data_IF_760894345441
#
_entry.id   IF_760894345441
#
_cell.length_a   1.000
_cell.length_b   1.000
_cell.length_c   1.000
_cell.angle_alpha   90.00
_cell.angle_beta   90.00
_cell.angle_gamma   90.00
#
_symmetry.space_group_name_H-M   'P 1'
#
loop_
_entity.id
_entity.type
_entity.pdbx_description
1 polymer ?
#
# COMPACT_ATOMS: atom_id res chain seq x y z
N UNK A 1 -31.85 12.45 0.95
CA UNK A 1 -31.33 11.95 2.16
C UNK A 1 -30.44 13.13 2.28
N UNK A 2 -29.83 13.39 3.25
CA UNK A 2 -28.67 14.09 4.36
C UNK A 2 -27.17 13.23 3.69
N UNK A 3 -26.43 13.91 2.96
CA UNK A 3 -24.93 13.10 2.65
C UNK A 3 -24.67 13.19 3.85
N UNK A 4 -24.24 11.81 4.42
CA UNK A 4 -23.81 11.26 5.50
C UNK A 4 -22.35 12.00 5.29
N UNK A 5 -21.60 12.88 6.05
CA UNK A 5 -20.38 13.45 6.17
C UNK A 5 -19.43 12.71 7.86
N UNK A 6 -18.27 12.65 7.77
CA UNK A 6 -17.32 12.45 8.76
C UNK A 6 -16.83 13.90 8.69
N UNK A 7 -16.64 15.12 9.94
CA UNK A 7 -15.93 16.31 9.87
C UNK A 7 -14.38 15.65 10.47
N UNK A 8 -13.68 16.11 9.73
CA UNK A 8 -11.89 16.09 10.56
C UNK A 8 -11.65 16.36 10.96
N UNK A 9 -12.06 17.82 10.86
CA UNK A 9 -11.97 19.27 12.08
C UNK A 9 -12.44 19.18 13.17
N UNK A 10 -13.74 18.51 13.05
CA UNK A 10 -14.35 17.97 14.48
C UNK A 10 -14.26 16.85 15.31
N UNK A 11 -13.52 16.15 14.50
CA UNK A 11 -12.82 14.84 15.42
C UNK A 11 -11.30 15.41 15.47
N UNK A 12 -10.79 16.10 15.15
CA UNK A 12 -9.22 16.76 15.26
C UNK A 12 -9.38 17.45 16.69
N UNK A 13 -10.62 18.49 16.66
CA UNK A 13 -10.40 19.18 17.86
C UNK A 13 -10.91 18.41 18.99
N UNK A 14 -11.88 17.23 19.13
CA UNK A 14 -12.42 16.79 20.11
C UNK A 14 -10.93 15.38 20.60
N UNK A 15 -10.24 15.34 19.81
CA UNK A 15 -8.86 14.45 19.94
C UNK A 15 -7.72 15.36 20.51
N UNK A 16 -7.70 16.37 20.52
CA UNK A 16 -7.05 17.31 20.85
C UNK A 16 -7.35 18.29 22.52
N UNK A 17 -8.75 17.80 22.24
CA UNK A 17 -9.22 18.16 23.87
C UNK A 17 -9.19 16.96 24.83
N UNK A 18 -9.40 16.22 24.35
CA UNK A 18 -8.80 15.18 25.27
C UNK A 18 -7.44 14.69 25.30
N UNK A 19 -6.59 15.30 24.75
CA UNK A 19 -5.07 14.63 24.71
C UNK A 19 -4.54 13.62 24.12
N UNK A 20 -3.08 13.37 24.33
CA UNK A 20 -2.46 12.70 23.60
C UNK A 20 -2.42 11.41 24.10
N UNK A 21 -2.94 11.09 25.46
CA UNK A 21 -2.67 9.75 26.18
C UNK A 21 -4.16 8.75 25.59
N UNK A 22 -4.58 9.25 25.06
CA UNK A 22 -5.86 8.28 25.24
C UNK A 22 -5.35 7.01 24.33
N UNK A 23 -5.50 6.01 24.89
CA UNK A 23 -4.36 4.93 24.11
C UNK A 23 -5.58 4.25 23.03
N UNK A 24 -5.10 3.46 21.52
CA UNK A 24 -5.46 2.86 20.80
C UNK A 24 -5.00 1.71 20.91
N UNK A 25 -5.97 0.32 20.89
CA UNK A 25 -5.40 -0.92 21.10
C UNK A 25 -5.03 -1.28 19.41
N UNK A 26 -3.53 -2.30 19.98
CA UNK A 26 -2.70 -2.37 18.56
C UNK A 26 -1.85 -3.32 18.79
N UNK A 27 -2.83 -4.63 17.75
CA UNK A 27 -1.55 -6.07 17.53
C UNK A 27 -0.30 -5.53 16.81
N UNK A 28 0.69 -6.51 17.38
CA UNK A 28 1.76 -6.73 16.10
C UNK A 28 0.68 -7.40 14.86
N UNK A 29 1.69 -7.16 13.52
CA UNK A 29 0.89 -7.36 12.51
C UNK A 29 1.46 -8.64 12.18
N UNK A 30 0.73 -9.84 12.29
CA UNK A 30 0.84 -10.76 11.82
C UNK A 30 0.69 -11.61 10.07
N UNK A 31 2.01 -11.49 9.42
CA UNK A 31 2.32 -12.49 8.40
C UNK A 31 1.28 -13.80 8.26
N UNK A 32 0.40 -13.36 7.40
CA UNK A 32 -0.84 -14.66 7.51
C UNK A 32 -0.85 -14.98 5.49
N UNK A 33 -0.19 -14.43 4.31
CA UNK A 33 0.01 -14.85 3.02
C UNK A 33 0.71 -14.09 2.66
N UNK A 34 1.27 -13.80 1.24
CA UNK A 34 2.09 -13.48 0.59
C UNK A 34 2.23 -14.14 -0.98
N UNK A 35 2.66 -13.07 -2.00
CA UNK A 35 2.70 -13.63 -3.51
C UNK A 35 3.92 -12.95 -4.09
N UNK A 36 4.04 -13.05 -5.05
CA UNK A 36 4.88 -12.62 -6.16
C UNK A 36 4.34 -12.14 -7.22
N UNK A 37 3.79 -10.75 -7.38
CA UNK A 37 4.08 -10.32 -8.91
C UNK A 37 4.97 -10.72 -10.17
N UNK A 38 4.49 -11.78 -10.93
CA UNK A 38 5.45 -12.10 -12.10
C UNK A 38 5.31 -10.41 -12.95
N UNK A 39 7.06 -10.51 -13.69
CA UNK A 39 7.40 -9.33 -14.42
C UNK A 39 6.47 -9.58 -15.92
N UNK A 40 6.25 -8.43 -16.26
CA UNK A 40 5.38 -8.49 -17.52
C UNK A 40 6.15 -9.68 -18.54
N UNK A 41 7.78 -9.28 -18.96
CA UNK A 41 8.37 -10.78 -19.24
C UNK A 41 7.93 -11.54 -19.10
N UNK A 42 7.67 -12.54 -18.20
CA UNK A 42 7.25 -13.50 -17.15
C UNK A 42 5.34 -13.36 -17.35
N UNK A 43 5.03 -12.43 -17.51
CA UNK A 43 3.15 -13.19 -18.02
C UNK A 43 2.96 -12.23 -16.90
N UNK A 44 3.01 -11.67 -16.00
CA UNK A 44 2.67 -10.60 -15.15
C UNK A 44 1.46 -10.91 -14.16
N UNK A 45 1.48 -12.48 -13.91
CA UNK A 45 0.61 -13.24 -12.95
C UNK A 45 0.72 -12.92 -11.87
N UNK A 46 0.02 -13.27 -10.45
CA UNK A 46 -0.24 -13.60 -9.04
C UNK A 46 0.19 -14.74 -8.69
N UNK A 47 1.42 -15.06 -8.34
CA UNK A 47 1.94 -16.21 -7.88
C UNK A 47 1.75 -16.32 -6.36
N UNK A 48 0.64 -17.13 -5.47
CA UNK A 48 0.16 -16.73 -4.44
C UNK A 48 1.47 -17.84 -3.40
N UNK A 49 1.48 -17.87 -2.52
CA UNK A 49 2.84 -18.85 -1.94
C UNK A 49 3.95 -18.56 -2.34
N UNK A 50 4.24 -17.80 -3.50
CA UNK A 50 5.78 -18.28 -4.18
C UNK A 50 6.76 -16.14 -3.84
N UNK A 51 8.12 -17.08 -3.11
CA UNK A 51 8.71 -15.71 -3.02
C UNK A 51 9.82 -15.78 -3.75
N UNK A 52 9.67 -15.88 -5.31
CA UNK A 52 10.77 -15.30 -5.78
C UNK A 52 10.96 -13.90 -6.33
N UNK A 53 10.12 -13.01 -5.36
CA UNK A 53 9.77 -11.79 -5.90
C UNK A 53 10.38 -10.80 -4.50
N UNK A 54 11.01 -11.89 -3.72
CA UNK A 54 11.52 -10.99 -2.58
C UNK A 54 13.15 -11.08 -2.90
N UNK A 55 13.08 -9.18 -2.74
CA UNK A 55 14.83 -9.11 -2.75
C UNK A 55 15.09 -9.54 -1.36
N UNK A 56 16.34 -9.64 -1.05
CA UNK A 56 17.49 -9.54 0.09
C UNK A 56 18.57 -8.31 -0.42
N UNK A 57 18.77 -7.99 0.57
CA UNK A 57 19.78 -6.55 0.88
C UNK A 57 20.75 -7.19 0.81
N UNK A 58 21.72 -5.88 -0.30
CA UNK A 58 23.93 -6.47 0.24
C UNK A 58 23.90 -6.26 1.13
N UNK A 59 25.10 -6.81 1.48
CA UNK A 59 25.74 -6.51 3.22
C UNK A 59 26.50 -5.25 3.50
N UNK A 60 27.15 -4.49 2.26
CA UNK A 60 27.45 -3.53 2.53
C UNK A 60 26.70 -2.07 1.46
N UNK A 61 25.71 -1.73 2.73
CA UNK A 61 24.76 -0.71 1.71
C UNK A 61 25.61 0.91 1.94
N UNK A 62 26.57 0.96 2.89
CA UNK A 62 27.49 2.22 2.76
C UNK A 62 28.27 2.21 1.59
N UNK A 63 28.76 1.18 0.90
CA UNK A 63 29.61 1.36 -0.27
C UNK A 63 28.74 1.93 -1.70
N UNK A 64 27.43 2.34 -1.51
CA UNK A 64 27.00 2.63 -2.40
C UNK A 64 26.63 4.42 -2.60
N UNK A 65 27.41 4.99 -1.90
CA UNK A 65 27.62 6.23 -1.66
C UNK A 65 28.37 6.48 -2.48
N UNK A 66 28.30 7.59 -3.15
CA UNK A 66 28.64 8.65 -4.35
C UNK A 66 28.21 7.78 -5.81
N UNK A 67 26.70 6.50 -5.36
CA UNK A 67 26.28 6.01 -6.71
C UNK A 67 25.45 7.28 -7.44
N UNK A 68 25.64 7.02 -8.80
CA UNK A 68 24.90 7.84 -9.89
C UNK A 68 23.29 7.22 -9.96
N UNK A 69 22.57 7.50 -9.40
CA UNK A 69 21.02 7.04 -9.68
C UNK A 69 20.56 7.54 -11.27
N UNK A 70 21.36 8.28 -12.03
CA UNK A 70 20.71 7.97 -13.51
C UNK A 70 20.67 7.12 -14.31
N UNK A 71 22.50 6.30 -13.52
CA UNK A 71 22.77 5.07 -14.30
C UNK A 71 21.75 4.23 -14.98
N UNK A 72 21.75 3.94 -16.27
CA UNK A 72 20.54 3.01 -16.60
C UNK A 72 19.36 4.37 -17.33
N UNK A 73 19.03 5.03 -16.91
CA UNK A 73 17.76 6.37 -17.35
C UNK A 73 18.26 6.71 -19.00
N UNK A 74 17.17 6.79 -19.86
CA UNK A 74 16.15 5.69 -19.67
C UNK A 74 16.15 5.02 -19.98
N UNK A 75 17.38 4.35 -21.03
CA UNK A 75 17.20 2.99 -21.97
C UNK A 75 17.05 1.59 -21.28
N UNK A 76 17.49 1.35 -20.11
CA UNK A 76 17.77 0.33 -19.14
C UNK A 76 16.66 0.67 -18.06
N UNK A 77 14.60 1.17 -18.21
CA UNK A 77 14.31 1.39 -17.60
C UNK A 77 12.79 0.52 -17.97
N UNK A 78 12.29 -0.79 -17.71
CA UNK A 78 11.04 -1.11 -18.16
C UNK A 78 10.06 -0.57 -17.07
N UNK A 79 9.30 0.20 -17.78
CA UNK A 79 8.30 0.88 -16.90
C UNK A 79 6.68 -0.80 -17.03
N UNK A 80 6.23 0.03 -15.52
CA UNK A 80 4.55 -0.30 -15.65
C UNK A 80 3.49 0.34 -17.31
N UNK A 81 3.01 -0.84 -18.13
CA UNK A 81 2.51 -0.48 -19.03
C UNK A 81 1.61 0.49 -18.49
N UNK A 82 0.66 0.49 -17.12
CA UNK A 82 -0.36 1.31 -16.96
C UNK A 82 -0.48 2.12 -15.67
N UNK A 83 0.65 2.96 -15.68
CA UNK A 83 0.66 3.18 -14.26
C UNK A 83 -0.24 3.72 -13.43
N UNK A 84 -1.77 3.52 -13.69
CA UNK A 84 -3.02 4.43 -13.16
C UNK A 84 -4.02 2.93 -13.33
N UNK A 85 -3.38 0.98 -13.13
CA UNK A 85 -3.54 0.10 -13.46
C UNK A 85 -3.78 -0.14 -11.60
N UNK A 86 -4.75 -0.02 -10.99
CA UNK A 86 -5.07 -0.23 -9.80
C UNK A 86 -5.12 -1.43 -9.03
N UNK A 87 -4.22 -2.33 -8.42
CA UNK A 87 -4.34 -4.00 -8.16
C UNK A 87 -5.61 -3.84 -7.25
N UNK A 88 -7.01 -4.62 -7.53
CA UNK A 88 -7.96 -4.93 -7.26
C UNK A 88 -8.22 -5.51 -5.87
N UNK A 89 -9.06 -5.01 -5.01
CA UNK A 89 -8.90 -5.83 -3.78
C UNK A 89 -9.32 -7.07 -4.19
N UNK A 90 -10.13 -8.29 -4.81
CA UNK A 90 -9.99 -9.49 -5.08
C UNK A 90 -8.80 -9.91 -4.77
N UNK A 91 -7.44 -9.45 -5.53
CA UNK A 91 -6.40 -9.96 -4.80
C UNK A 91 -5.79 -10.43 -3.59
N UNK A 92 -6.90 -10.04 -3.10
CA UNK A 92 -6.36 -10.03 -1.11
C UNK A 92 -7.09 -11.59 -0.77
N UNK A 93 -8.59 -11.79 -1.51
CA UNK A 93 -9.37 -12.70 -1.19
C UNK A 93 -8.72 -13.86 -1.68
N UNK A 94 -8.10 -13.92 -3.38
CA UNK A 94 -7.13 -15.20 -3.65
C UNK A 94 -6.53 -15.60 -2.56
N UNK A 95 -5.38 -14.72 -2.53
CA UNK A 95 -4.24 -14.99 -1.29
C UNK A 95 -4.52 -15.47 -0.09
N UNK A 96 -6.26 -15.38 0.67
CA UNK A 96 -6.88 -15.40 1.30
C UNK A 96 -7.28 -16.95 1.32
N UNK A 97 -7.54 -17.13 0.23
CA UNK A 97 -8.43 -18.27 -0.39
C UNK A 97 -7.03 -19.55 -0.37
N UNK A 98 -6.08 -19.34 -0.80
CA UNK A 98 -4.68 -19.68 -1.12
C UNK A 98 -4.36 -19.99 0.15
N UNK A 99 -4.72 -19.15 0.97
CA UNK A 99 -3.86 -19.72 2.55
C UNK A 99 -4.68 -20.25 3.41
N UNK A 100 -6.11 -20.63 2.66
CA UNK A 100 -7.10 -21.14 3.77
C UNK A 100 -7.13 -20.42 4.87
N UNK A 101 -7.24 -18.87 4.70
CA UNK A 101 -7.57 -17.86 5.75
C UNK A 101 -8.95 -18.00 5.90
N UNK A 102 -9.62 -18.16 7.17
CA UNK A 102 -10.66 -17.79 7.69
C UNK A 102 -10.75 -16.22 7.61
N UNK A 103 -12.41 -15.64 7.29
CA UNK A 103 -12.37 -14.39 7.29
C UNK A 103 -13.59 -13.80 7.75
N UNK A 104 -13.85 -14.84 8.60
CA UNK A 104 -15.24 -14.75 9.35
C UNK A 104 -15.09 -13.48 11.43
N UNK A 105 -13.46 -12.97 11.32
CA UNK A 105 -13.67 -12.12 12.02
C UNK A 105 -13.55 -10.86 11.55
N UNK A 106 -12.76 -10.66 10.02
CA UNK A 106 -12.44 -10.21 9.46
C UNK A 106 -13.34 -8.72 9.13
N UNK A 107 -12.58 -7.43 9.77
CA UNK A 107 -13.84 -6.73 9.86
C UNK A 107 -13.43 -5.70 8.29
N UNK A 108 -12.30 -6.13 7.91
CA UNK A 108 -12.18 -4.74 6.90
C UNK A 108 -11.00 -5.58 5.92
N UNK A 109 -11.30 -5.74 5.00
CA UNK A 109 -9.55 -6.34 3.62
C UNK A 109 -9.48 -4.94 2.78
N UNK A 110 -8.23 -4.61 2.78
CA UNK A 110 -7.73 -3.78 1.71
C UNK A 110 -6.23 -3.51 1.69
N UNK A 111 -5.73 -2.87 0.64
CA UNK A 111 -4.47 -2.94 0.63
C UNK A 111 -4.15 -1.46 1.56
N UNK A 112 -2.95 -1.67 2.15
CA UNK A 112 -1.32 -0.64 2.75
C UNK A 112 -1.91 0.73 2.63
N UNK A 113 -2.08 0.97 1.31
CA UNK A 113 -2.17 1.99 0.14
C UNK A 113 -3.22 3.31 0.73
N UNK A 114 -4.70 2.49 1.06
CA UNK A 114 -5.34 3.12 1.19
C UNK A 114 -5.47 3.49 2.90
N UNK A 115 -4.92 2.72 3.63
CA UNK A 115 -4.77 3.18 5.22
C UNK A 115 -3.30 4.19 5.32
N UNK A 116 -2.47 4.31 4.32
CA UNK A 116 -1.63 5.42 4.08
C UNK A 116 -2.84 6.41 4.16
N UNK A 117 -3.39 6.81 3.10
CA UNK A 117 -4.28 7.69 2.88
C UNK A 117 -5.04 8.17 3.77
N UNK A 118 -6.08 7.10 3.94
CA UNK A 118 -6.80 7.31 5.06
C UNK A 118 -6.00 7.95 6.84
N UNK A 119 -4.72 7.56 7.29
CA UNK A 119 -4.35 7.48 8.65
C UNK A 119 -3.66 8.97 8.76
N UNK A 120 -3.12 9.24 6.94
CA UNK A 120 -2.26 10.65 6.97
C UNK A 120 -3.38 12.11 7.26
N UNK A 121 -4.73 11.52 6.98
CA UNK A 121 -5.61 12.65 6.70
C UNK A 121 -5.16 13.79 7.88
N UNK A 122 -4.97 13.42 8.95
CA UNK A 122 -5.32 14.28 10.16
C UNK A 122 -4.15 15.33 9.91
N UNK A 123 -2.61 14.70 9.49
CA UNK A 123 -1.41 15.52 8.68
C UNK A 123 -1.42 16.37 7.54
N UNK A 124 -2.49 15.23 6.32
CA UNK A 124 -2.45 15.69 5.62
C UNK A 124 -3.88 16.45 4.66
N UNK A 125 -3.99 17.40 5.36
CA UNK A 125 -5.43 18.13 5.04
C UNK A 125 -5.44 18.57 3.82
N UNK A 126 -4.67 18.72 2.77
CA UNK A 126 -4.68 19.30 1.64
C UNK A 126 -4.52 18.62 0.27
N UNK A 127 -4.49 16.76 0.81
CA UNK A 127 -4.18 15.93 -0.02
C UNK A 127 -5.77 15.16 -0.14
N UNK A 128 -6.59 15.22 -1.26
CA UNK A 128 -7.96 14.54 -1.72
C UNK A 128 -7.30 13.51 -1.83
N UNK A 129 -8.71 12.29 -1.41
CA UNK A 129 -8.29 10.89 -1.66
C UNK A 129 -9.56 10.32 -2.28
N UNK A 130 -9.81 9.52 -2.69
CA UNK A 130 -10.96 8.70 -3.25
C UNK A 130 -10.78 7.34 -2.79
N UNK A 131 -11.75 6.12 -1.78
CA UNK A 131 -11.46 4.65 -1.55
C UNK A 131 -12.94 4.17 -2.00
N UNK A 132 -12.73 3.59 -3.26
CA UNK A 132 -14.24 2.52 -3.12
C UNK A 132 -14.29 1.13 -1.93
N UNK A 133 -15.52 1.09 -1.90
CA UNK A 133 -15.67 -0.14 -0.87
C UNK A 133 -17.67 -0.77 -1.37
N UNK A 134 -17.31 -1.92 -0.74
CA UNK A 134 -18.30 -2.81 -0.74
C UNK A 134 -18.76 -3.14 0.80
N UNK A 135 -19.69 -3.08 1.19
CA UNK A 135 -20.24 -3.79 2.90
C UNK A 135 -20.54 -5.13 2.81
N UNK A 136 -19.92 -6.24 3.06
CA UNK A 136 -20.61 -7.69 2.63
C UNK A 136 -20.21 -8.56 3.56
N UNK A 137 -21.49 -9.22 4.37
CA UNK A 137 -21.55 -10.38 5.28
C UNK A 137 -20.10 -9.55 6.64
N UNK A 138 -20.40 -8.57 6.91
CA UNK A 138 -19.96 -7.69 8.11
C UNK A 138 -18.55 -7.31 7.87
N UNK A 139 -18.09 -7.29 6.88
CA UNK A 139 -16.91 -6.54 6.15
C UNK A 139 -17.06 -5.77 5.30
N UNK A 140 -15.64 -4.38 5.59
CA UNK A 140 -15.80 -3.61 4.83
C UNK A 140 -14.67 -4.05 3.97
N UNK A 141 -14.70 -4.16 2.48
CA UNK A 141 -13.84 -4.13 1.57
C UNK A 141 -13.29 -2.57 0.47
N UNK A 142 -12.18 -2.57 0.73
CA UNK A 142 -12.05 -1.27 0.55
C UNK A 142 -10.77 -1.22 -1.09
N UNK A 143 -11.57 -0.85 -2.15
CA UNK A 143 -10.59 -1.10 -3.23
C UNK A 143 -9.94 0.42 -3.28
N UNK A 144 -8.53 0.63 -3.93
CA UNK A 144 -7.77 1.16 -4.65
C UNK A 144 -8.33 2.06 -5.68
N UNK A 145 -8.72 3.64 -5.21
CA UNK A 145 -9.05 4.30 -6.35
C UNK A 145 -7.70 6.04 -6.78
N UNK A 146 -7.56 5.50 -8.05
CA UNK A 146 -6.37 6.40 -8.08
C UNK A 146 -7.12 7.81 -8.69
N UNK A 147 -6.61 8.93 -8.15
CA UNK A 147 -7.30 9.75 -8.59
C UNK A 147 -6.47 10.64 -10.42
N UNK A 148 -7.79 10.46 -11.25
CA UNK A 148 -6.87 11.19 -12.50
C UNK A 148 -6.65 12.48 -12.48
N UNK A 149 -5.44 13.14 -13.30
CA UNK A 149 -5.78 14.24 -13.40
C UNK A 149 -4.17 15.27 -12.96
N UNK A 150 -3.73 14.18 -11.62
CA UNK A 150 -2.14 14.88 -11.51
C UNK A 150 -1.21 14.79 -12.65
N UNK A 151 -1.16 16.08 -13.09
CA UNK A 151 -0.22 16.09 -13.81
C UNK A 151 1.27 16.19 -13.95
N UNK A 152 2.01 14.98 -14.16
CA UNK A 152 3.29 14.64 -13.44
C UNK A 152 4.30 15.75 -13.76
N UNK A 153 4.88 15.94 -12.32
CA UNK A 153 5.78 17.23 -12.42
C UNK A 153 6.62 17.06 -13.55
N UNK A 154 7.42 18.25 -13.95
CA UNK A 154 8.60 17.90 -14.74
C UNK A 154 9.71 16.58 -14.10
N UNK A 155 10.18 15.88 -14.42
CA UNK A 155 11.17 14.66 -14.25
C UNK A 155 10.54 13.99 -13.35
N UNK A 156 9.35 13.26 -13.27
CA UNK A 156 8.34 12.19 -12.03
C UNK A 156 9.10 10.97 -12.58
N UNK A 157 9.32 10.66 -14.13
CA UNK A 157 9.60 9.57 -14.22
C UNK A 157 10.70 9.41 -13.91
N UNK A 158 11.84 10.13 -13.88
CA UNK A 158 13.01 10.15 -13.26
C UNK A 158 13.52 9.91 -12.13
N UNK A 159 12.34 10.53 -11.29
CA UNK A 159 11.69 10.35 -9.89
C UNK A 159 11.70 8.93 -9.25
N UNK A 160 10.78 8.61 -10.23
CA UNK A 160 10.51 7.43 -10.04
C UNK A 160 11.67 6.22 -10.20
N UNK A 161 12.35 6.56 -11.34
CA UNK A 161 13.41 5.55 -11.57
C UNK A 161 14.40 5.49 -10.35
N UNK A 162 14.85 6.66 -10.46
CA UNK A 162 15.35 7.03 -8.69
C UNK A 162 15.04 5.75 -7.62
N UNK A 163 13.81 5.84 -7.03
CA UNK A 163 13.37 4.80 -6.62
C UNK A 163 13.52 3.26 -6.82
N UNK A 164 13.05 2.29 -7.35
CA UNK A 164 13.32 1.12 -8.47
C UNK A 164 14.84 1.27 -8.70
N UNK A 165 15.92 2.18 -8.67
CA UNK A 165 17.14 2.20 -9.17
C UNK A 165 18.09 1.71 -8.05
N UNK A 166 17.43 2.60 -6.76
CA UNK A 166 18.04 2.62 -5.20
C UNK A 166 17.12 1.25 -4.38
N UNK A 167 16.52 0.54 -5.25
CA UNK A 167 15.97 -0.51 -4.54
C UNK A 167 16.93 -1.68 -5.43
N UNK A 168 17.25 -2.13 -6.37
CA UNK A 168 17.97 -2.30 -7.27
C UNK A 168 19.06 -2.38 -7.07
N UNK A 169 19.63 -1.55 -6.41
CA UNK A 169 21.36 -1.23 -6.18
C UNK A 169 21.31 -2.14 -4.50
N UNK A 170 20.20 -1.95 -3.76
CA UNK A 170 20.32 -2.42 -2.66
C UNK A 170 20.39 -3.72 -2.18
N UNK A 171 19.47 -4.43 -3.40
CA UNK A 171 19.50 -6.21 -3.58
C UNK A 171 20.01 -6.84 -4.46
N UNK A 172 20.99 -6.01 -5.10
CA UNK A 172 21.41 -6.73 -6.37
C UNK A 172 23.01 -5.82 -6.76
N UNK A 173 23.89 -6.34 -6.68
CA UNK A 173 25.40 -6.26 -6.89
C UNK A 173 25.44 -5.56 -8.01
N UNK A 174 25.03 -5.26 -9.12
CA UNK A 174 25.00 -5.41 -10.62
C UNK A 174 24.35 -4.19 -10.67
N UNK A 175 25.22 -2.65 -10.83
CA UNK A 175 25.23 -1.37 -11.05
C UNK A 175 24.89 -1.38 -12.43
N UNK A 176 24.64 -2.21 -13.22
CA UNK A 176 24.19 -2.05 -15.31
C UNK A 176 22.93 -2.77 -15.47
N UNK A 177 22.52 -3.57 -14.53
CA UNK A 177 21.56 -4.15 -14.73
C UNK A 177 19.82 -3.53 -14.99
N UNK A 178 19.15 -3.90 -15.83
CA UNK A 178 18.03 -2.88 -16.18
C UNK A 178 17.27 -3.27 -15.33
N UNK A 179 16.79 -2.12 -14.83
CA UNK A 179 15.38 -1.76 -13.62
C UNK A 179 14.04 -2.49 -14.28
N UNK A 180 13.23 -3.52 -13.54
CA UNK A 180 12.54 -3.93 -14.21
C UNK A 180 11.83 -2.86 -13.19
N UNK A 181 10.45 -2.54 -13.31
CA UNK A 181 9.28 -1.91 -12.28
C UNK A 181 8.30 -2.89 -12.29
N UNK A 182 8.09 -4.37 -12.80
CA UNK A 182 6.58 -4.84 -12.83
C UNK A 182 6.53 -5.92 -12.13
N UNK A 183 7.90 -6.44 -11.81
CA UNK A 183 7.80 -7.72 -10.75
C UNK A 183 7.55 -6.88 -9.65
N UNK A 184 7.37 -7.41 -8.85
CA UNK A 184 6.36 -7.30 -7.86
C UNK A 184 6.39 -8.13 -6.28
N UNK A 185 6.81 -7.96 -5.30
CA UNK A 185 6.85 -9.27 -4.41
C UNK A 185 5.58 -8.31 -3.01
N UNK A 186 4.56 -8.96 -2.88
CA UNK A 186 3.41 -8.23 -1.54
C UNK A 186 3.01 -9.17 -0.18
N UNK A 187 3.49 -8.81 0.65
CA UNK A 187 3.21 -9.66 1.99
C UNK A 187 1.67 -9.53 2.43
N UNK A 188 1.05 -10.44 2.98
CA UNK A 188 -0.23 -10.08 3.49
C UNK A 188 -0.17 -10.04 5.12
N UNK A 189 -0.78 -9.19 5.50
CA UNK A 189 -1.22 -9.07 7.27
C UNK A 189 -2.39 -9.04 7.88
N UNK A 190 -2.43 -9.67 9.00
CA UNK A 190 -3.94 -9.05 9.69
C UNK A 190 -2.92 -8.42 10.64
N UNK A 191 -3.59 -7.27 10.85
CA UNK A 191 -3.44 -6.28 12.13
C UNK A 191 -4.75 -5.81 12.86
N UNK A 192 -5.04 -5.85 14.32
CA UNK A 192 -5.95 -5.14 15.19
C UNK A 192 -5.39 -3.82 15.34
N UNK A 193 -6.08 -3.24 14.42
CA UNK A 193 -6.16 -1.51 14.72
C UNK A 193 -7.89 -0.91 15.50
N UNK A 194 -7.62 -0.73 16.91
CA UNK A 194 -8.86 -0.15 17.90
C UNK A 194 -9.46 -1.39 18.00
N UNK A 195 -10.83 -1.61 17.31
CA UNK A 195 -11.68 -2.73 17.51
C UNK A 195 -12.14 -3.76 16.10
N UNK A 196 -11.35 -2.96 15.05
CA UNK A 196 -10.80 -3.64 13.61
C UNK A 196 -9.97 -4.76 13.34
N UNK A 197 -10.22 -5.73 13.33
CA UNK A 197 -9.30 -6.72 12.79
C UNK A 197 -9.43 -6.63 11.05
N UNK A 198 -8.01 -6.23 10.92
CA UNK A 198 -7.53 -5.68 9.67
C UNK A 198 -6.93 -6.87 8.57
N UNK A 199 -7.79 -6.98 7.60
CA UNK A 199 -6.38 -8.03 6.65
C UNK A 199 -6.19 -7.30 5.46
N UNK A 200 -5.11 -7.07 5.48
CA UNK A 200 -4.65 -6.06 4.54
C UNK A 200 -3.32 -6.71 3.74
N UNK A 201 -3.31 -5.97 2.15
CA UNK A 201 -1.64 -6.57 1.59
C UNK A 201 -0.67 -5.19 1.40
N UNK A 202 0.34 -5.67 1.47
CA UNK A 202 1.66 -4.59 1.40
C UNK A 202 2.31 -5.03 0.49
N UNK A 203 3.26 -4.05 -0.78
CA UNK A 203 4.27 -4.39 -1.26
C UNK A 203 5.39 -4.47 -0.50
N UNK A 204 6.49 -5.23 -0.29
CA UNK A 204 7.37 -5.11 0.30
C UNK A 204 9.08 -5.27 -0.58
N UNK A 205 9.78 -4.01 -0.26
CA UNK A 205 10.87 -3.70 -1.27
C UNK A 205 12.10 -4.66 -1.17
N UNK A 206 12.71 -5.03 0.23
CA UNK A 206 13.16 -5.99 0.38
C UNK A 206 13.49 -7.28 1.73
N UNK A 207 13.99 -8.14 1.84
CA UNK A 207 14.44 -8.64 3.10
C UNK A 207 15.51 -8.72 3.23
N UNK A 208 15.68 -8.64 5.09
CA UNK A 208 17.29 -9.16 5.21
C UNK A 208 17.00 -10.15 6.37
N UNK A 209 17.69 -10.77 7.24
CA UNK A 209 17.66 -12.56 7.94
C UNK A 209 17.60 -11.22 9.26
N UNK A 210 16.04 -11.55 10.10
CA UNK A 210 16.20 -10.58 11.54
C UNK A 210 16.99 -11.51 12.53
N UNK A 211 17.70 -10.96 13.39
CA UNK A 211 18.34 -11.25 14.37
C UNK A 211 17.27 -11.99 15.20
N UNK A 212 18.22 -13.04 15.95
CA UNK A 212 17.20 -13.63 16.64
C UNK A 212 16.19 -12.76 18.28
N UNK A 213 16.74 -11.41 18.10
CA UNK A 213 15.79 -10.97 19.05
C UNK A 213 14.21 -10.26 18.19
N UNK A 214 14.36 -10.01 16.86
CA UNK A 214 13.33 -9.44 16.02
C UNK A 214 12.40 -10.71 15.02
N UNK A 215 13.19 -12.24 15.15
CA UNK A 215 12.40 -12.89 14.78
C UNK A 215 10.78 -13.86 15.38
N UNK A 216 11.05 -13.17 16.99
CA UNK A 216 10.13 -13.70 17.12
C UNK A 216 8.84 -12.15 17.29
N UNK A 217 8.73 -11.02 16.37
CA UNK A 217 7.72 -10.17 16.16
C UNK A 217 8.20 -9.66 14.77
N UNK A 218 8.90 -9.73 13.59
CA UNK A 218 8.95 -9.23 12.55
C UNK A 218 9.48 -10.18 11.50
N UNK A 219 8.77 -10.27 10.24
CA UNK A 219 9.36 -11.32 9.24
C UNK A 219 10.42 -10.57 8.41
N UNK A 220 10.99 -9.40 9.16
CA UNK A 220 12.42 -9.21 8.27
C UNK A 220 12.57 -8.30 7.05
N UNK A 221 11.50 -7.66 7.25
CA UNK A 221 11.09 -6.98 6.04
C UNK A 221 11.93 -5.74 6.26
N UNK A 222 12.31 -5.16 5.12
CA UNK A 222 12.96 -3.46 4.91
C UNK A 222 12.48 -3.02 3.85
N UNK A 223 12.08 -1.21 4.59
CA UNK A 223 11.90 -0.68 3.23
C UNK A 223 12.78 0.52 3.04
N UNK A 224 12.55 0.56 1.34
CA UNK A 224 13.93 1.47 0.83
C UNK A 224 13.37 2.67 0.07
N UNK A 225 14.04 3.89 0.91
CA UNK A 225 13.38 5.02 0.35
C UNK A 225 14.73 6.23 -0.13
N UNK A 226 14.56 7.16 -1.53
CA UNK A 226 15.76 7.87 -1.52
C UNK A 226 14.94 9.45 -1.27
N UNK A 227 15.79 10.15 -0.70
CA UNK A 227 15.34 11.72 -0.36
C UNK A 227 16.47 12.55 -0.82
N UNK A 228 15.85 14.25 -1.45
CA UNK A 228 17.02 14.84 -1.54
C UNK A 228 17.67 15.04 -0.04
N UNK A 229 18.61 15.38 -0.01
CA UNK A 229 19.55 16.06 1.50
C UNK A 229 18.31 17.53 1.53
N UNK A 230 18.04 17.71 2.85
CA UNK A 230 17.55 18.86 3.31
C UNK A 230 18.82 20.21 3.23
N UNK A 231 18.59 20.77 2.62
CA UNK A 231 19.14 21.63 2.77
C UNK A 231 18.59 23.27 3.18
N UNK A 232 19.00 24.08 4.22
CA UNK A 232 18.68 24.38 5.16
C UNK A 232 17.07 24.02 5.94
N UNK A 233 16.69 25.06 6.82
CA UNK A 233 15.49 25.42 7.36
C UNK A 233 14.00 24.41 6.51
N UNK A 234 13.91 25.28 5.61
CA UNK A 234 12.90 24.49 5.05
C UNK A 234 13.18 23.09 4.40
N UNK A 235 14.01 22.74 3.96
CA UNK A 235 14.05 21.59 3.83
C UNK A 235 14.39 20.64 4.86
N UNK A 236 14.54 21.07 5.95
CA UNK A 236 14.22 20.41 7.10
C UNK A 236 12.62 19.60 7.29
N UNK A 237 12.29 21.30 7.33
CA UNK A 237 10.83 21.25 7.17
C UNK A 237 10.28 20.19 6.74
N UNK A 238 10.25 19.85 5.16
CA UNK A 238 9.84 18.96 4.46
C UNK A 238 9.59 17.57 4.65
N UNK A 239 11.43 17.47 5.34
CA UNK A 239 11.65 15.95 5.60
C UNK A 239 10.98 15.42 6.88
N UNK A 240 11.06 16.67 8.27
CA UNK A 240 10.23 15.92 9.17
C UNK A 240 8.63 15.73 9.34
N UNK A 241 8.44 17.28 8.64
CA UNK A 241 7.26 17.40 8.93
C UNK A 241 6.18 16.44 7.94
N UNK A 242 6.72 16.39 6.54
CA UNK A 242 5.95 15.38 5.68
C UNK A 242 6.41 14.18 4.93
N UNK A 243 8.24 13.47 4.89
CA UNK A 243 7.95 12.42 4.92
C UNK A 243 8.23 11.46 5.90
N UNK A 244 8.79 11.87 7.41
CA UNK A 244 8.94 11.04 8.19
C UNK A 244 7.33 10.14 9.12
N UNK A 245 6.60 11.48 9.15
CA UNK A 245 5.35 10.59 9.31
C UNK A 245 4.21 9.45 7.95
N UNK A 246 5.31 9.98 7.08
CA UNK A 246 4.27 8.92 5.84
C UNK A 246 5.03 7.85 5.61
N UNK A 247 6.68 8.20 6.15
CA UNK A 247 7.15 6.66 6.39
C UNK A 247 6.77 5.82 7.13
N UNK A 248 6.25 6.69 8.37
CA UNK A 248 6.19 5.87 9.57
C UNK A 248 4.65 5.49 9.14
N UNK A 249 3.90 5.93 8.96
CA UNK A 249 2.42 5.01 8.49
C UNK A 249 3.03 3.93 7.72
N UNK A 250 3.30 4.02 6.55
CA UNK A 250 3.87 3.38 5.45
C UNK A 250 4.43 2.03 6.47
N UNK A 251 5.41 2.00 6.97
CA UNK A 251 6.35 0.79 7.65
C UNK A 251 5.52 0.29 8.37
N UNK A 252 4.93 0.98 9.47
CA UNK A 252 4.68 0.44 10.68
C UNK A 252 3.23 -0.09 10.72
N UNK A 253 2.09 0.28 10.19
CA UNK A 253 1.24 -0.70 10.23
C UNK A 253 1.45 -2.06 9.05
N UNK A 254 2.81 -2.49 8.11
CA UNK A 254 3.33 -3.78 7.92
C UNK A 254 4.29 -4.11 8.66
N UNK A 255 4.52 -4.26 9.75
CA UNK A 255 5.19 -4.69 10.85
C UNK A 255 6.84 -4.31 10.23
N UNK A 256 7.31 -3.62 9.25
CA UNK A 256 8.41 -3.24 9.25
C UNK A 256 9.33 -2.72 9.79
N UNK A 257 10.52 -3.51 10.30
CA UNK A 257 10.66 -2.19 11.39
C UNK A 257 11.95 -1.34 10.96
N UNK A 258 12.98 -1.87 10.03
CA UNK A 258 13.82 -0.47 9.56
C UNK A 258 13.43 0.07 7.81
N UNK A 259 14.23 1.39 8.01
CA UNK A 259 14.23 1.95 6.44
C UNK A 259 15.47 2.10 6.25
N UNK A 260 15.84 1.70 4.86
CA UNK A 260 17.24 2.18 4.86
C UNK A 260 16.65 3.29 3.59
N UNK A 261 17.99 4.39 3.92
CA UNK A 261 17.17 5.70 3.71
C UNK A 261 18.55 6.15 2.18
N UNK A 262 18.44 6.31 0.91
CA UNK A 262 19.02 6.85 -0.28
C UNK A 262 19.22 8.36 -0.05
N UNK A 263 19.82 9.58 0.80
CA UNK A 263 20.38 10.96 0.86
C UNK A 263 20.98 10.90 -0.63
N UNK A 264 20.30 11.96 -1.49
CA UNK A 264 20.98 12.22 -2.95
C UNK A 264 20.91 13.95 -2.54
N UNK A 265 21.57 14.00 -3.27
CA UNK A 265 21.53 15.61 -3.84
C UNK A 265 20.29 15.54 -5.30
N UNK A 266 20.38 17.02 -5.73
CA UNK A 266 19.45 17.31 -7.09
C UNK A 266 20.15 16.80 -8.19
N UNK A 267 21.50 16.14 -8.49
CA UNK A 267 21.73 15.73 -9.57
C UNK A 267 21.19 14.37 -9.66
N UNK A 268 21.48 13.41 -9.14
CA UNK A 268 20.62 12.19 -8.64
C UNK A 268 21.71 11.20 -7.62
N UNK A 269 23.04 12.04 -7.60
CA UNK A 269 24.33 11.43 -6.85
C UNK A 269 24.08 11.26 -5.01
N UNK A 270 23.79 9.44 -4.91
CA UNK A 270 23.78 9.18 -3.45
C UNK A 270 24.67 10.52 -3.02
N UNK A 271 24.81 10.65 -1.93
CA UNK A 271 25.89 11.32 -0.57
C UNK A 271 25.76 10.35 0.67
N UNK A 272 24.59 9.62 0.93
CA UNK A 272 24.79 8.76 1.94
C UNK A 272 23.55 7.65 2.10
N UNK A 273 24.11 6.94 2.90
CA UNK A 273 22.48 5.68 2.91
C UNK A 273 22.99 5.30 4.18
N UNK A 274 21.71 5.47 4.79
CA UNK A 274 21.44 5.07 6.55
C UNK A 274 20.15 4.38 7.01
N UNK A 275 20.61 3.73 7.75
CA UNK A 275 19.38 2.87 8.64
C UNK A 275 18.83 3.47 9.59
N UNK A 276 17.43 3.31 9.10
CA UNK A 276 16.19 4.63 10.74
C UNK A 276 14.98 3.30 10.94
N UNK A 277 15.27 3.24 12.09
CA UNK A 277 14.09 1.68 13.00
C UNK A 277 12.84 3.31 12.83
N UNK A 278 11.69 2.05 12.26
CA UNK A 278 10.31 2.92 11.69
C UNK A 278 10.27 3.82 13.28
N UNK A 279 10.28 2.90 14.62
CA UNK A 279 9.46 3.61 15.24
C UNK A 279 10.48 4.62 16.18
N UNK A 280 11.63 5.20 15.71
CA UNK A 280 12.54 6.36 16.36
C UNK A 280 12.08 7.68 15.42
N UNK A 281 11.31 7.39 14.33
CA UNK A 281 11.02 8.64 13.57
C UNK A 281 9.88 9.64 14.57
N UNK A 282 9.26 9.22 15.10
CA UNK A 282 8.55 10.47 15.91
C UNK A 282 9.36 11.02 17.05
N UNK A 283 10.72 10.60 17.48
CA UNK A 283 10.79 10.93 18.55
C UNK A 283 12.16 11.82 17.31
N UNK A 284 12.93 11.49 16.47
CA UNK A 284 13.85 11.77 15.44
C UNK A 284 13.24 13.50 14.81
N UNK A 285 11.99 13.29 15.10
CA UNK A 285 11.18 14.38 14.27
C UNK A 285 10.94 15.55 15.03
N UNK A 286 10.57 15.09 16.58
CA UNK A 286 10.69 16.23 18.03
C UNK A 286 12.06 16.54 18.42
N UNK A 287 13.46 15.60 18.36
CA UNK A 287 14.30 16.08 18.66
C UNK A 287 14.58 17.40 18.07
N UNK A 288 14.16 17.24 16.28
CA UNK A 288 14.40 18.49 15.36
C UNK A 288 13.85 19.87 15.56
N UNK A 289 12.41 19.72 16.25
CA UNK A 289 11.74 20.57 16.62
C UNK A 289 10.62 20.23 15.14
N UNK A 290 9.99 19.31 15.17
CA UNK A 290 9.22 18.54 14.17
C UNK A 290 8.27 17.98 14.35
N UNK A 291 8.07 17.75 15.90
CA UNK A 291 7.36 16.95 16.34
C UNK A 291 6.16 16.18 15.39
N UNK A 292 5.46 15.30 15.44
CA UNK A 292 3.97 14.71 15.16
C UNK A 292 3.36 13.42 15.74
N UNK A 293 2.63 13.05 16.11
CA UNK A 293 1.57 12.30 17.10
C UNK A 293 1.30 11.25 16.10
N UNK A 294 2.29 10.09 16.46
CA UNK A 294 1.71 8.79 15.57
C UNK A 294 0.30 8.54 16.01
N UNK A 295 0.40 8.07 17.48
CA UNK A 295 -1.01 7.98 17.87
C UNK A 295 -2.37 8.57 17.61
N UNK A 296 -1.89 9.75 17.36
CA UNK A 296 -3.07 10.25 16.61
C UNK A 296 -3.77 9.66 15.42
N UNK A 297 -2.38 9.49 14.58
CA UNK A 297 -3.04 8.84 13.16
C UNK A 297 -3.52 7.61 13.06
N UNK A 298 -3.36 6.69 14.24
CA UNK A 298 -4.33 5.18 14.68
C UNK A 298 -5.10 5.42 15.46
N UNK A 299 -5.21 6.54 16.05
CA UNK A 299 -6.95 6.75 16.82
C UNK A 299 -7.82 7.76 15.56
N UNK A 300 -7.31 8.18 14.56
CA UNK A 300 -8.21 8.85 13.88
C UNK A 300 -8.59 7.54 12.44
N UNK A 301 -8.03 6.42 12.33
CA UNK A 301 -7.80 5.51 11.70
C UNK A 301 -8.77 4.36 12.12
N UNK A 302 -8.91 4.47 13.26
CA UNK A 302 -10.08 3.70 14.40
C UNK A 302 -11.38 4.31 14.11
N UNK A 303 -11.62 5.44 14.76
CA UNK A 303 -12.83 6.38 14.74
C UNK A 303 -13.49 6.52 12.93
N UNK A 304 -12.36 6.87 12.16
CA UNK A 304 -12.88 6.97 10.39
C UNK A 304 -13.49 5.51 9.97
N UNK A 305 -12.28 4.31 10.09
CA UNK A 305 -13.20 3.05 9.49
C UNK A 305 -14.36 2.69 10.15
N UNK A 306 -14.47 2.60 11.56
CA UNK A 306 -15.87 2.87 12.33
C UNK A 306 -16.77 3.73 11.64
N UNK A 307 -16.67 4.50 11.39
CA UNK A 307 -17.29 5.68 10.43
C UNK A 307 -18.02 4.98 9.15
N UNK A 308 -16.98 4.72 8.55
CA UNK A 308 -17.03 4.04 7.11
C UNK A 308 -17.75 2.91 7.27
N UNK A 309 -17.34 1.59 8.00
CA UNK A 309 -18.42 0.69 7.81
C UNK A 309 -19.68 1.02 8.39
N UNK A 310 -19.89 1.36 9.30
CA UNK A 310 -21.45 2.12 9.50
C UNK A 310 -22.13 2.76 8.26
N UNK A 311 -21.74 3.60 7.22
CA UNK A 311 -22.35 4.83 6.55
C UNK A 311 -22.09 3.42 5.26
N UNK A 312 -21.57 2.39 5.10
CA UNK A 312 -21.88 1.90 3.72
C UNK A 312 -22.92 0.39 4.71
N UNK A 313 -22.65 0.12 6.04
CA UNK A 313 -23.34 -0.69 6.09
C UNK A 313 -25.52 -0.11 6.25
N UNK A 314 -25.46 0.71 5.73
CA UNK A 314 -26.65 1.33 5.49
C UNK A 314 -27.30 1.12 4.10
N UNK A 315 -26.50 0.80 2.94
CA UNK A 315 -26.17 -0.08 1.87
C UNK A 315 -25.45 -0.84 1.81
N UNK A 316 -25.59 -2.52 2.43
CA UNK A 316 -24.96 -3.48 2.13
C UNK A 316 -25.03 -4.15 0.77
N UNK A 317 -24.10 -4.42 0.24
CA UNK A 317 -23.83 -4.83 -1.07
C UNK A 317 -23.91 -4.43 -2.54
N UNK A 318 -24.19 -2.50 -2.20
CA UNK A 318 -23.74 -1.20 -3.30
C UNK A 318 -22.52 -1.19 -3.07
N UNK A 319 -22.17 -0.84 -4.07
CA UNK A 319 -20.70 0.36 -4.33
C UNK A 319 -21.12 1.52 -4.01
N UNK A 320 -20.04 1.56 -2.91
CA UNK A 320 -19.99 2.93 -1.83
C UNK A 320 -18.33 3.96 -2.73
N UNK A 321 -18.85 4.48 -2.66
CA UNK A 321 -17.27 5.74 -2.59
C UNK A 321 -17.18 6.66 -1.68
N UNK A 322 -16.33 6.52 -1.15
CA UNK A 322 -15.75 7.40 0.00
C UNK A 322 -14.57 8.51 -0.71
N UNK A 323 -15.29 9.70 -0.26
CA UNK A 323 -13.96 10.93 -0.67
C UNK A 323 -13.92 11.76 0.38
N UNK A 324 -12.60 11.99 0.48
CA UNK A 324 -12.00 13.32 1.48
C UNK A 324 -11.89 14.86 0.61
N UNK A 325 -12.79 15.45 0.95
CA UNK A 325 -12.66 16.71 0.63
C UNK A 325 -11.60 17.79 1.24
N UNK A 326 -10.42 17.75 0.99
CA UNK A 326 -10.00 19.31 1.56
C UNK A 326 -10.23 20.66 1.51
N UNK A 327 -11.46 21.19 1.23
CA UNK A 327 -12.26 22.06 0.95
C UNK A 327 -13.16 22.28 2.52
N UNK A 328 -13.88 20.85 2.30
CA UNK A 328 -15.10 20.82 3.42
C UNK A 328 -14.23 20.07 4.67
N UNK A 329 -12.97 19.57 4.84
CA UNK A 329 -12.15 18.69 5.84
C UNK A 329 -13.15 17.42 6.25
N UNK A 330 -13.29 17.12 5.30
CA UNK A 330 -14.66 15.93 5.48
C UNK A 330 -15.02 14.48 5.01
N UNK A 331 -15.31 13.78 5.26
CA UNK A 331 -14.90 11.80 4.31
C UNK A 331 -16.54 11.93 4.46
N UNK A 332 -16.76 11.98 3.01
CA UNK A 332 -18.29 11.70 2.50
C UNK A 332 -18.30 10.27 1.68
N UNK A 333 -19.77 9.95 1.62
CA UNK A 333 -20.21 8.54 1.55
C UNK A 333 -21.36 8.82 0.44
N UNK A 334 -21.01 7.77 -0.66
CA UNK A 334 -21.75 8.00 -2.09
C UNK A 334 -22.38 7.09 -2.80
N UNK A 335 -23.38 5.91 -2.50
CA UNK A 335 -23.79 5.19 -3.26
C UNK A 335 -23.54 5.52 -4.82
N UNK A 336 -22.77 5.01 -5.43
CA UNK A 336 -22.93 5.03 -7.10
C UNK A 336 -23.91 3.93 -7.83
N UNK A 337 -24.04 4.84 -9.10
CA UNK A 337 -25.11 4.46 -10.17
C UNK A 337 -24.20 2.27 -10.78
N UNK A 338 -24.79 1.65 -10.60
CA UNK A 338 -24.77 0.79 -11.22
C UNK A 338 -24.34 0.44 -12.41
N UNK A 339 -25.44 1.43 -13.16
CA UNK A 339 -25.09 1.78 -14.50
C UNK A 339 -24.01 2.41 -15.36
N UNK A 340 -23.16 2.75 -14.09
CA UNK A 340 -21.86 3.70 -14.88
C UNK A 340 -20.72 2.70 -15.13
N UNK A 341 -20.73 1.16 -15.27
CA UNK A 341 -20.14 0.28 -15.22
C UNK A 341 -19.20 -0.19 -14.24
N UNK A 342 -19.61 0.25 -12.79
CA UNK A 342 -18.90 -0.17 -11.50
C UNK A 342 -19.24 -1.74 -11.05
N UNK A 343 -18.47 -2.10 -10.42
CA UNK A 343 -18.63 -3.47 -10.65
C UNK A 343 -17.86 -4.61 -9.10
N UNK A 344 -17.45 -3.13 -8.46
CA UNK A 344 -16.66 -4.15 -7.14
C UNK A 344 -17.46 -5.41 -6.26
N UNK A 345 -18.93 -4.78 -6.02
CA UNK A 345 -20.12 -5.80 -5.13
C UNK A 345 -19.72 -7.33 -6.14
N UNK A 346 -19.81 -7.07 -7.16
CA UNK A 346 -20.09 -8.63 -7.62
C UNK A 346 -18.57 -9.03 -8.18
N UNK A 347 -17.33 -8.55 -8.04
CA UNK A 347 -16.40 -8.93 -8.12
C UNK A 347 -16.17 -9.89 -6.40
N UNK A 348 -16.19 -8.87 -5.37
CA UNK A 348 -15.73 -9.44 -4.37
C UNK A 348 -16.50 -10.66 -3.84
N UNK A 349 -18.03 -10.27 -4.22
CA UNK A 349 -18.82 -11.95 -3.68
C UNK A 349 -18.02 -12.88 -5.10
N UNK A 350 -17.91 -12.68 -6.07
CA UNK A 350 -17.55 -13.98 -6.66
C UNK A 350 -16.31 -14.38 -6.59
N UNK A 351 -15.44 -13.73 -5.99
CA UNK A 351 -14.60 -14.11 -5.00
C UNK A 351 -14.21 -14.66 -4.33
N UNK A 352 -15.26 -14.69 -3.26
CA UNK A 352 -15.30 -15.09 -1.84
C UNK A 352 -16.42 -16.21 -1.74
N UNK A 353 -17.26 -16.55 -3.03
CA UNK A 353 -17.74 -17.98 -3.26
C UNK A 353 -17.44 -18.32 -4.31
N UNK A 354 -16.16 -18.45 -4.64
CA UNK A 354 -15.45 -19.37 -5.59
C UNK A 354 -15.35 -20.53 -4.51
N UNK A 355 -15.75 -21.45 -5.55
CA UNK A 355 -15.26 -22.95 -4.66
C UNK A 355 -14.14 -23.01 -4.64
N UNK A 356 -13.22 -23.99 -3.54
CA UNK A 356 -11.54 -23.88 -3.54
C UNK A 356 -11.99 -25.37 -4.41
N UNK A 357 -11.17 -25.36 -5.46
CA UNK A 357 -10.42 -26.82 -6.24
C UNK A 357 -10.34 -27.40 -4.71
N UNK A 358 -10.95 -28.68 -4.75
CA UNK A 358 -10.46 -30.01 -4.15
C UNK A 358 -9.33 -30.43 -4.90
N UNK A 359 -7.92 -30.31 -4.42
CA UNK A 359 -6.65 -31.00 -5.01
C UNK A 359 -7.01 -32.50 -4.71
N UNK A 360 -7.78 -33.32 -5.81
CA UNK A 360 -7.67 -34.61 -5.54
C UNK A 360 -5.75 -35.05 -6.04
N UNK A 361 -5.72 -35.72 -4.66
CA UNK A 361 -4.28 -36.37 -4.45
C UNK A 361 -4.62 -36.97 -5.83
N UNK A 362 -4.19 -36.81 -6.91
CA UNK A 362 -3.82 -37.83 -8.09
C UNK A 362 -2.25 -37.21 -8.92
N UNK A 363 -1.21 -38.51 -8.29
CA UNK A 363 0.08 -37.96 -8.76
C UNK A 363 0.46 -38.15 -10.26
N UNK A 364 1.68 -37.70 -10.35
CA UNK A 364 2.15 -37.31 -11.71
C UNK A 364 2.19 -36.47 -12.40
N UNK A 365 3.61 -35.56 -12.76
CA UNK A 365 4.08 -34.58 -13.78
C UNK A 365 2.94 -34.19 -14.58
N UNK A 366 2.30 -32.93 -14.42
CA UNK A 366 3.21 -31.88 -15.33
C UNK A 366 2.83 -30.16 -15.03
N UNK A 367 3.67 -29.33 -15.37
CA UNK A 367 3.50 -27.99 -15.21
C UNK A 367 1.78 -27.79 -15.62
N UNK A 368 1.14 -26.95 -14.91
CA UNK A 368 0.17 -25.73 -15.39
C UNK A 368 0.36 -24.93 -14.52
N UNK A 369 0.82 -23.41 -15.32
CA UNK A 369 0.66 -22.37 -15.15
C UNK A 369 -1.10 -22.08 -15.18
N UNK A 370 -1.12 -21.26 -14.56
CA UNK A 370 -2.77 -20.67 -14.46
C UNK A 370 -2.96 -19.54 -15.01
N UNK A 371 -2.85 -19.37 -16.44
CA UNK A 371 -3.28 -17.78 -17.02
C UNK A 371 -4.59 -17.27 -17.05
N UNK A 372 -4.53 -15.97 -16.51
CA UNK A 372 -6.24 -15.45 -16.49
C UNK A 372 -6.56 -14.25 -17.63
N UNK A 373 -5.83 -15.13 -18.54
CA UNK A 373 -5.56 -13.52 -19.63
C UNK A 373 -7.05 -13.91 -20.14
N UNK A 374 -8.00 -14.99 -20.16
CA UNK A 374 -9.47 -15.08 -20.74
C UNK A 374 -10.49 -14.27 -19.98
N UNK A 375 -10.32 -12.99 -20.33
CA UNK A 375 -11.76 -12.32 -19.61
C UNK A 375 -11.95 -10.87 -20.68
N UNK A 376 -12.16 -11.47 -22.12
CA UNK A 376 -12.08 -10.00 -22.62
C UNK A 376 -13.34 -10.17 -23.63
N UNK A 377 -14.91 -10.03 -23.58
CA UNK A 377 -15.76 -9.19 -24.90
C UNK A 377 -16.34 -10.35 -25.75
N UNK A 378 -17.92 -10.54 -25.21
CA UNK A 378 -18.40 -10.79 -25.88
C UNK A 378 -19.34 -10.02 -27.13
N UNK A 379 -19.00 -10.37 -28.17
CA UNK A 379 -19.73 -9.27 -29.41
C UNK A 379 -20.92 -9.64 -29.44
N UNK A 380 -21.76 -8.24 -29.46
CA UNK A 380 -22.61 -7.70 -30.25
C UNK A 380 -22.66 -7.18 -31.23
N UNK A 381 -22.34 -8.02 -32.51
CA UNK A 381 -22.82 -7.23 -33.78
C UNK A 381 -24.39 -7.41 -34.08
N UNK A 382 -25.21 -6.68 -34.49
CA UNK A 382 -26.71 -6.77 -34.87
C UNK A 382 -26.45 -5.96 -36.18
N UNK A 383 -26.76 -6.06 -37.17
CA UNK A 383 -27.13 -6.04 -38.52
C UNK A 383 -27.83 -4.89 -38.65
N UNK A 384 -26.99 -3.96 -40.02
CA UNK A 384 -27.76 -3.53 -41.50
C UNK A 384 -27.04 -3.34 -42.28
N UNK A 385 -28.05 -3.73 -43.27
CA UNK A 385 -28.11 -3.84 -44.47
C UNK A 385 -28.17 -2.72 -45.42
N UNK A 386 -27.55 -2.33 -46.56
CA UNK A 386 -27.55 -1.31 -47.36
C UNK A 386 -26.98 0.10 -47.28
#
# INVERSE_FOLDING_TARGET
>A
MAEQSFSVDAWSNSDQAHGPNRPVSLSLPEQVSYWTRATAAAGGGYLYGDTSGVRTLVPNLEALEKFDLNRGYPDAFIRKADSDDAVPVDVILYGAMYAYLPLDRTTIVTFRNNLNKLLMTPLQRNEPWVIDAVFYNNTLFLEIVKLQGKQPLLDHDRFTYYGYKFEAICTDADPDKVVDSTGEFASMFQVRLGQHLILMAAEMDAWEEPSELEQENFAGFTELKTYVLPQGERGSERLYREKYPRWWVQSFLAGVPTLVLGGRDRSGILQKVSRLPVTRLPALARDRGYPFDAFQLLRFGDAALEWMRKAASASPEEHVRFTYDPQRQAITATVLNPDMGFNLPERVVAALTRPMAQEEEQGSDTENQMDVSQLQLGDAAEDIDA
#
